data_IF_113978610363
#
_entry.id   IF_113978610363
#
_cell.length_a   1.000
_cell.length_b   1.000
_cell.length_c   1.000
_cell.angle_alpha   90.00
_cell.angle_beta   90.00
_cell.angle_gamma   90.00
#
_symmetry.space_group_name_H-M   'P 1'
#
loop_
_entity.id
_entity.type
_entity.pdbx_description
1 polymer ?
#
# COMPACT_ATOMS: atom_id res chain seq x y z
N UNK A 1 20.00 3.24 -10.34
CA UNK A 1 20.12 4.00 -11.49
C UNK A 1 20.28 5.08 -11.56
N UNK A 2 21.17 5.84 -12.12
CA UNK A 2 21.27 7.16 -12.56
C UNK A 2 19.37 7.79 -13.48
N UNK A 3 18.74 8.10 -12.91
CA UNK A 3 17.44 8.28 -14.17
C UNK A 3 17.58 9.13 -15.37
N UNK A 4 16.93 8.55 -16.37
CA UNK A 4 17.33 8.97 -17.88
C UNK A 4 16.18 10.04 -18.07
N UNK A 5 16.47 11.16 -18.30
CA UNK A 5 15.33 11.88 -18.86
C UNK A 5 14.54 11.55 -20.04
N UNK A 6 15.63 11.04 -21.45
CA UNK A 6 15.55 10.60 -22.65
C UNK A 6 14.54 9.10 -22.29
N UNK A 7 14.83 8.21 -21.68
CA UNK A 7 14.06 6.42 -21.58
C UNK A 7 12.59 7.30 -20.32
N UNK A 8 12.86 7.80 -20.16
CA UNK A 8 11.48 8.33 -19.52
C UNK A 8 10.42 9.29 -20.47
N UNK A 9 10.72 10.45 -20.94
CA UNK A 9 10.43 11.05 -22.36
C UNK A 9 9.39 9.95 -23.27
N UNK A 10 10.36 9.26 -23.85
CA UNK A 10 10.04 8.27 -24.78
C UNK A 10 8.81 6.94 -23.82
N UNK A 11 9.21 7.02 -23.17
CA UNK A 11 8.29 5.87 -21.90
C UNK A 11 6.95 6.26 -22.25
N UNK A 12 6.65 7.89 -21.89
CA UNK A 12 5.65 8.61 -22.39
C UNK A 12 5.08 8.89 -23.45
N UNK A 13 5.67 8.88 -24.62
CA UNK A 13 5.18 8.37 -25.46
C UNK A 13 4.59 6.77 -26.58
N UNK A 14 5.42 6.32 -25.56
CA UNK A 14 5.29 4.79 -25.84
C UNK A 14 3.23 4.52 -25.62
N UNK A 15 2.96 3.46 -26.17
CA UNK A 15 1.44 3.06 -26.14
C UNK A 15 1.54 2.65 -24.77
N UNK A 16 2.05 2.05 -23.84
CA UNK A 16 2.32 1.73 -22.76
C UNK A 16 1.85 3.21 -21.40
N UNK A 17 2.80 3.98 -22.11
CA UNK A 17 2.62 5.34 -20.83
C UNK A 17 1.42 6.03 -21.34
N UNK A 18 0.97 6.16 -22.45
CA UNK A 18 0.02 6.72 -22.74
C UNK A 18 -1.36 6.14 -22.34
N UNK A 19 -1.12 4.52 -21.93
CA UNK A 19 -2.28 3.92 -21.66
C UNK A 19 -2.41 4.33 -20.16
N UNK A 20 -1.15 4.68 -19.56
CA UNK A 20 -1.14 4.89 -17.80
C UNK A 20 -1.58 6.60 -17.70
N UNK A 21 -1.42 7.31 -18.77
CA UNK A 21 -1.31 8.81 -18.77
C UNK A 21 -3.34 8.34 -18.47
N UNK A 22 -3.92 7.48 -19.87
CA UNK A 22 -5.19 7.68 -19.86
C UNK A 22 -6.39 7.53 -18.55
N UNK A 23 -5.67 5.90 -18.08
CA UNK A 23 -5.86 5.46 -16.83
C UNK A 23 -6.27 6.49 -15.29
N UNK A 24 -4.73 7.18 -15.38
CA UNK A 24 -4.59 8.48 -14.18
C UNK A 24 -5.28 9.54 -14.32
N UNK A 25 -5.89 9.77 -15.72
CA UNK A 25 -6.53 11.28 -15.80
C UNK A 25 -7.79 10.72 -15.63
N UNK A 26 -8.56 9.98 -15.84
CA UNK A 26 -9.69 8.71 -15.63
C UNK A 26 -10.00 8.51 -14.18
N UNK A 27 -9.12 8.50 -13.12
CA UNK A 27 -8.75 7.40 -11.96
C UNK A 27 -10.19 7.53 -11.27
N UNK A 28 -11.09 8.85 -11.06
CA UNK A 28 -12.20 9.28 -10.40
C UNK A 28 -13.46 7.99 -11.64
N UNK A 29 -13.08 8.30 -12.70
CA UNK A 29 -14.59 6.87 -13.48
C UNK A 29 -14.35 5.97 -13.61
N UNK A 30 -13.24 5.39 -12.81
CA UNK A 30 -12.89 3.99 -12.93
C UNK A 30 -12.84 3.22 -11.98
N UNK A 31 -12.81 4.16 -10.84
CA UNK A 31 -13.32 3.91 -9.78
C UNK A 31 -15.16 3.91 -9.50
N UNK A 32 -15.82 5.15 -10.02
CA UNK A 32 -17.35 5.05 -10.02
C UNK A 32 -18.05 4.18 -10.89
N UNK A 33 -16.90 3.05 -11.77
CA UNK A 33 -17.54 2.28 -12.67
C UNK A 33 -16.88 1.30 -12.22
N UNK A 34 -16.14 0.63 -11.59
CA UNK A 34 -15.62 -1.04 -10.68
C UNK A 34 -14.55 -1.30 -12.30
N UNK A 35 -14.01 -0.41 -12.54
CA UNK A 35 -12.93 -1.10 -14.00
C UNK A 35 -12.09 -2.08 -13.83
N UNK A 36 -12.18 -2.99 -14.69
CA UNK A 36 -11.33 -4.00 -14.39
C UNK A 36 -9.79 -3.62 -14.17
N UNK A 37 -8.98 -2.85 -14.95
CA UNK A 37 -7.84 -2.48 -15.10
C UNK A 37 -7.34 -2.01 -13.98
N UNK A 38 -8.32 -1.22 -13.21
CA UNK A 38 -8.43 -0.62 -11.36
C UNK A 38 -8.39 -1.52 -10.48
N UNK A 39 -9.10 -2.91 -11.10
CA UNK A 39 -8.81 -4.48 -10.06
C UNK A 39 -7.81 -4.62 -10.60
N UNK A 40 -7.28 -4.41 -11.67
CA UNK A 40 -5.78 -5.55 -11.71
C UNK A 40 -4.66 -4.46 -10.96
N UNK A 41 -4.78 -2.65 -11.16
CA UNK A 41 -3.64 -2.04 -10.42
C UNK A 41 -3.79 -2.70 -8.87
N UNK A 42 -5.06 -2.46 -8.44
CA UNK A 42 -4.93 -2.73 -7.23
C UNK A 42 -4.29 -3.80 -6.40
N UNK A 43 -4.84 -4.59 -7.12
CA UNK A 43 -4.34 -6.25 -7.17
C UNK A 43 -2.47 -6.23 -7.58
N UNK A 44 -2.46 -5.53 -8.52
CA UNK A 44 -0.53 -5.70 -8.78
C UNK A 44 0.32 -4.59 -7.59
N UNK A 45 -0.45 -4.14 -7.41
CA UNK A 45 0.62 -2.71 -6.44
C UNK A 45 0.13 -2.65 -5.13
N UNK A 46 -1.21 -3.18 -4.39
CA UNK A 46 -1.65 -3.43 -3.35
C UNK A 46 -1.83 -5.16 -3.28
N UNK A 47 -2.38 -5.32 -2.25
CA UNK A 47 -3.16 -6.59 -2.09
C UNK A 47 -3.48 -7.51 -3.96
N UNK A 48 -2.44 -8.40 -4.10
CA UNK A 48 -2.88 -9.66 -5.23
C UNK A 48 -2.11 -8.99 -6.37
N UNK A 49 -0.73 -9.19 -6.70
CA UNK A 49 -0.50 -9.32 -7.62
C UNK A 49 0.24 -11.18 -8.08
N UNK A 50 -0.78 -11.92 -8.21
CA UNK A 50 -0.59 -13.37 -8.77
C UNK A 50 -0.38 -14.50 -7.80
N UNK A 51 -0.90 -13.90 -6.18
CA UNK A 51 -0.59 -14.98 -5.03
C UNK A 51 -2.08 -14.81 -3.89
N UNK A 52 -3.15 -15.45 -5.36
CA UNK A 52 -4.29 -16.55 -4.52
C UNK A 52 -4.92 -16.39 -3.44
N UNK A 53 -5.35 -15.08 -2.75
CA UNK A 53 -5.57 -15.14 -1.56
C UNK A 53 -6.36 -13.89 -0.86
N UNK A 54 -7.33 -13.30 -1.79
CA UNK A 54 -8.25 -12.63 -0.99
C UNK A 54 -8.41 -12.09 0.45
N UNK A 55 -7.47 -11.38 1.16
CA UNK A 55 -7.43 -10.57 2.11
C UNK A 55 -8.44 -9.41 2.19
N UNK A 56 -7.92 -8.86 0.98
CA UNK A 56 -8.63 -7.09 0.87
C UNK A 56 -9.81 -8.01 -0.88
N UNK A 57 -11.01 -7.26 -0.02
CA UNK A 57 -11.87 -7.61 -1.00
C UNK A 57 -11.67 -5.99 -2.01
N UNK A 58 -11.35 -6.10 -2.97
CA UNK A 58 -10.99 -5.37 -3.77
C UNK A 58 -12.30 -4.68 -4.08
N UNK A 59 -13.79 -5.49 -4.13
CA UNK A 59 -14.89 -4.35 -4.35
C UNK A 59 -15.42 -3.58 -3.33
N UNK A 60 -15.01 -4.20 -2.19
CA UNK A 60 -15.14 -3.22 -0.85
C UNK A 60 -13.94 -2.32 -0.79
N UNK A 61 -12.89 -2.28 -1.05
CA UNK A 61 -11.80 -1.35 -1.27
C UNK A 61 -12.04 -0.29 -2.23
N UNK A 62 -12.43 -0.30 -3.81
CA UNK A 62 -13.35 0.21 -4.22
C UNK A 62 -14.50 0.87 -3.65
N UNK A 63 -15.70 0.74 -3.38
CA UNK A 63 -16.58 1.17 -3.01
C UNK A 63 -15.92 1.89 -1.25
N UNK A 64 -15.13 1.77 -0.32
CA UNK A 64 -14.54 2.96 0.43
C UNK A 64 -13.93 4.27 -0.11
N UNK A 65 -12.85 4.08 -1.07
CA UNK A 65 -12.84 4.75 -1.85
C UNK A 65 -13.96 5.82 -2.48
N UNK A 66 -14.83 5.47 -2.73
CA UNK A 66 -15.73 5.78 -3.92
C UNK A 66 -16.72 6.73 -2.73
N UNK A 67 -16.67 6.20 -1.72
CA UNK A 67 -17.26 6.83 -0.38
C UNK A 67 -16.55 7.90 0.08
N UNK A 68 -14.70 7.85 -0.07
CA UNK A 68 -14.02 8.98 0.68
C UNK A 68 -13.80 10.01 -0.28
N UNK A 69 -14.81 10.17 -1.71
CA UNK A 69 -14.38 10.77 -2.76
C UNK A 69 -15.49 12.08 -2.02
N UNK A 70 -16.81 10.74 -1.91
CA UNK A 70 -18.74 11.98 -1.76
C UNK A 70 -18.12 12.64 -0.74
N UNK A 71 -17.88 12.34 0.59
CA UNK A 71 -17.38 12.71 1.84
C UNK A 71 -16.60 13.70 1.82
N UNK A 72 -15.46 13.83 1.11
CA UNK A 72 -14.85 14.82 0.84
C UNK A 72 -15.11 16.01 0.28
N UNK A 73 -16.13 15.78 -1.01
CA UNK A 73 -16.97 16.01 -1.74
C UNK A 73 -18.20 17.02 -1.28
N UNK A 74 -19.17 16.49 -0.11
CA UNK A 74 -20.43 16.78 1.01
C UNK A 74 -19.23 17.93 1.73
N UNK A 75 -18.29 18.02 2.17
CA UNK A 75 -16.89 18.73 2.94
C UNK A 75 -17.04 20.20 2.51
N UNK A 76 -16.58 19.72 1.22
CA UNK A 76 -16.32 20.97 0.40
C UNK A 76 -17.65 21.46 0.12
N UNK A 77 -19.03 21.08 -0.16
CA UNK A 77 -20.50 21.74 -0.93
C UNK A 77 -20.82 22.36 0.79
N UNK A 78 -20.05 21.89 1.72
CA UNK A 78 -21.19 22.07 3.25
C UNK A 78 -20.06 23.64 3.51
N UNK A 79 -18.65 23.83 3.04
CA UNK A 79 -17.57 24.94 3.11
C UNK A 79 -16.80 24.18 4.22
N UNK A 80 -16.62 23.29 5.05
CA UNK A 80 -16.02 22.37 5.76
C UNK A 80 -14.75 22.78 5.35
N UNK A 81 -14.58 22.46 4.18
CA UNK A 81 -12.93 22.51 3.72
C UNK A 81 -13.00 23.25 1.81
N UNK A 82 -11.83 24.05 1.40
CA UNK A 82 -12.39 24.83 0.63
C UNK A 82 -12.19 24.10 -0.87
N UNK A 83 -12.90 24.72 -1.95
CA UNK A 83 -13.14 23.91 -3.37
C UNK A 83 -12.07 24.11 -3.94
N UNK A 84 -11.01 25.03 -3.90
CA UNK A 84 -9.88 26.09 -4.24
C UNK A 84 -9.14 26.57 -3.37
N UNK A 85 -8.37 25.85 -2.99
CA UNK A 85 -6.46 26.21 -2.69
C UNK A 85 -5.55 25.02 -2.91
N UNK A 86 -4.50 25.42 -3.81
CA UNK A 86 -3.24 24.46 -3.65
C UNK A 86 -2.27 24.91 -3.93
N UNK A 87 -1.32 25.45 -3.72
CA UNK A 87 0.47 25.45 -4.00
C UNK A 87 0.27 24.37 -2.90
N UNK A 88 1.85 23.97 -2.38
CA UNK A 88 2.46 23.32 -1.21
C UNK A 88 2.09 23.66 -0.29
N UNK A 89 2.05 24.95 0.10
CA UNK A 89 1.83 25.24 1.69
C UNK A 89 0.26 25.30 1.79
N UNK A 90 -0.38 25.29 0.93
CA UNK A 90 -2.11 25.67 0.64
C UNK A 90 -2.41 24.07 0.85
N UNK A 91 -1.83 23.00 0.04
CA UNK A 91 -1.77 21.55 0.16
C UNK A 91 -1.96 20.62 2.06
N UNK A 92 -0.72 21.42 2.50
CA UNK A 92 -1.00 21.14 3.76
C UNK A 92 -1.74 21.27 4.85
N UNK A 93 -2.04 22.65 4.38
CA UNK A 93 -3.32 23.54 4.91
C UNK A 93 -4.78 22.71 5.11
N UNK A 94 -4.58 22.15 3.92
CA UNK A 94 -6.12 21.53 2.93
C UNK A 94 -5.79 20.04 3.97
N UNK A 95 -4.49 19.38 3.89
CA UNK A 95 -4.91 17.97 4.80
C UNK A 95 -5.24 18.23 5.85
N UNK A 96 -4.47 18.89 6.77
CA UNK A 96 -4.99 19.63 7.78
C UNK A 96 -6.31 19.69 8.47
N UNK A 97 -7.01 20.19 7.28
CA UNK A 97 -8.44 20.22 7.70
C UNK A 97 -9.16 19.26 7.29
N UNK A 98 -8.84 18.40 6.39
CA UNK A 98 -9.16 17.49 6.03
C UNK A 98 -8.98 16.01 7.34
N UNK A 99 -7.58 15.73 7.76
CA UNK A 99 -7.65 15.33 9.51
C UNK A 99 -8.41 15.59 10.29
N UNK A 100 -9.09 16.72 10.59
CA UNK A 100 -10.23 17.62 11.80
C UNK A 100 -11.55 17.04 11.12
N UNK A 101 -11.97 16.20 10.04
CA UNK A 101 -13.56 15.74 9.60
C UNK A 101 -13.78 14.94 10.61
N UNK A 102 -14.84 14.53 10.88
CA UNK A 102 -15.85 14.10 12.08
C UNK A 102 -16.88 13.17 11.23
N UNK A 103 -17.37 12.37 11.43
CA UNK A 103 -18.28 11.51 11.22
C UNK A 103 -19.81 12.58 11.44
N UNK A 104 -20.72 12.31 10.76
CA UNK A 104 -22.13 12.88 10.85
C UNK A 104 -22.46 12.93 12.20
N UNK A 105 -22.98 12.29 13.20
CA UNK A 105 -22.71 11.72 14.60
C UNK A 105 -21.56 12.70 15.11
N UNK A 106 -20.71 13.05 14.68
CA UNK A 106 -19.49 14.27 15.45
C UNK A 106 -18.75 12.77 16.52
N UNK A 107 -18.71 12.01 16.54
CA UNK A 107 -18.33 10.69 17.56
C UNK A 107 -16.71 10.16 17.02
N UNK A 108 -16.39 10.51 16.56
CA UNK A 108 -15.21 9.94 15.68
C UNK A 108 -14.72 10.31 14.26
N UNK A 109 -13.00 10.50 14.13
CA UNK A 109 -12.84 11.54 12.80
C UNK A 109 -13.08 10.09 11.61
N UNK A 110 -13.42 11.37 10.73
CA UNK A 110 -13.78 10.42 9.58
C UNK A 110 -12.24 9.67 9.01
N UNK A 111 -11.08 10.28 8.72
CA UNK A 111 -10.16 9.36 8.55
C UNK A 111 -9.13 8.96 9.35
N UNK A 112 -8.62 7.47 9.69
CA UNK A 112 -8.07 7.51 10.35
C UNK A 112 -6.75 6.71 9.27
N UNK A 113 -5.35 6.74 10.35
CA UNK A 113 -4.16 6.30 9.72
C UNK A 113 -4.34 5.04 8.71
N UNK A 114 -5.11 4.01 9.35
CA UNK A 114 -5.37 2.79 8.36
C UNK A 114 -6.48 3.57 7.00
N UNK A 115 -6.78 4.04 6.76
CA UNK A 115 -7.47 4.94 5.78
C UNK A 115 -6.42 5.59 4.67
N UNK A 116 -5.76 6.24 4.54
CA UNK A 116 -4.67 6.52 3.67
C UNK A 116 -4.64 6.29 2.67
N UNK A 117 -4.70 4.70 2.45
CA UNK A 117 -4.96 4.15 1.08
C UNK A 117 -5.74 4.80 -0.25
N UNK A 118 -6.64 4.99 0.76
CA UNK A 118 -8.77 5.53 0.30
C UNK A 118 -8.49 6.88 0.44
N UNK A 119 -8.48 7.83 1.23
CA UNK A 119 -8.14 9.01 1.53
C UNK A 119 -6.83 9.42 0.39
N UNK A 120 -6.21 9.20 -0.09
CA UNK A 120 -5.07 9.30 -0.96
C UNK A 120 -5.31 9.19 -2.19
N UNK A 121 -6.26 8.56 -2.95
CA UNK A 121 -6.67 8.26 -3.91
C UNK A 121 -8.02 9.55 -3.91
N UNK A 122 -8.78 9.70 -2.73
CA UNK A 122 -9.61 10.71 -3.02
C UNK A 122 -9.03 12.03 -3.50
N UNK A 123 -8.25 12.58 -2.49
CA UNK A 123 -7.32 13.66 -2.34
C UNK A 123 -6.79 13.64 -3.79
N UNK A 124 -5.93 12.54 -4.60
CA UNK A 124 -5.72 12.53 -5.90
C UNK A 124 -6.48 13.11 -7.12
N UNK A 125 -7.46 12.03 -7.01
CA UNK A 125 -8.61 12.77 -7.75
C UNK A 125 -10.02 14.01 -7.83
N UNK A 126 -9.87 15.02 -6.82
CA UNK A 126 -9.72 16.48 -6.49
C UNK A 126 -9.18 17.39 -6.98
N UNK A 127 -7.11 16.74 -6.36
CA UNK A 127 -6.07 17.76 -6.64
C UNK A 127 -5.32 16.82 -7.25
N UNK A 128 -4.60 16.37 -8.16
CA UNK A 128 -3.57 15.46 -8.83
C UNK A 128 -2.51 16.24 -9.03
N UNK A 129 -1.97 17.74 -9.00
CA UNK A 129 -1.07 17.82 -9.32
C UNK A 129 0.14 17.69 -7.65
N UNK A 130 -1.17 17.82 -6.75
CA UNK A 130 -0.51 18.15 -5.46
C UNK A 130 0.12 16.55 -4.53
N UNK A 131 -0.99 15.51 -4.82
CA UNK A 131 -1.17 14.27 -4.69
C UNK A 131 -1.12 13.19 -5.43
N UNK A 132 -0.89 11.62 -4.76
CA UNK A 132 -1.06 10.40 -5.37
C UNK A 132 -1.73 9.31 -4.77
N UNK A 133 -2.49 8.96 -5.95
CA UNK A 133 -3.15 7.91 -4.95
C UNK A 133 -1.85 6.33 -4.30
N UNK A 134 -2.19 6.45 -3.13
CA UNK A 134 -0.96 5.16 -2.35
C UNK A 134 -1.98 4.07 -2.53
N UNK A 135 -1.29 3.59 -3.30
CA UNK A 135 -1.68 1.85 -3.19
C UNK A 135 -0.28 0.67 -3.53
N UNK A 136 0.03 1.52 -2.65
CA UNK A 136 1.92 0.58 -1.95
C UNK A 136 0.63 0.03 -0.62
N UNK A 137 -0.17 -0.39 -0.17
CA UNK A 137 -0.74 -0.75 0.68
C UNK A 137 -0.89 -2.78 0.86
N UNK A 138 -0.11 -3.38 1.37
CA UNK A 138 0.73 -3.34 2.24
C UNK A 138 2.31 -3.45 2.13
N UNK A 139 2.28 -3.04 0.88
CA UNK A 139 3.79 -3.61 0.13
C UNK A 139 4.58 -2.17 0.18
N UNK A 140 4.61 -1.50 0.96
CA UNK A 140 6.24 -0.60 1.26
C UNK A 140 7.62 -0.95 1.18
N UNK A 141 7.39 -2.16 1.10
CA UNK A 141 9.27 -2.65 0.35
C UNK A 141 8.98 -2.46 -1.00
N UNK A 142 7.49 -1.98 -2.00
CA UNK A 142 7.58 -1.82 -3.15
C UNK A 142 8.15 -0.31 -3.39
N UNK A 143 7.67 0.78 -2.56
CA UNK A 143 7.89 2.20 -2.69
C UNK A 143 9.47 2.04 -1.81
N UNK A 144 9.87 1.97 -1.22
CA UNK A 144 10.93 2.02 -0.58
C UNK A 144 11.93 1.51 -1.72
N UNK A 145 11.88 0.53 -2.42
CA UNK A 145 13.01 0.15 -3.70
C UNK A 145 12.77 1.02 -4.42
N UNK A 146 11.42 1.60 -5.20
CA UNK A 146 11.32 2.67 -5.92
C UNK A 146 12.28 3.79 -5.99
N UNK A 147 11.73 4.09 -4.53
CA UNK A 147 12.73 5.62 -3.92
C UNK A 147 14.37 5.16 -3.52
N UNK A 148 14.59 4.04 -3.17
CA UNK A 148 16.33 3.63 -3.46
C UNK A 148 16.94 3.43 -4.73
N UNK A 149 16.19 2.75 -5.51
CA UNK A 149 16.50 2.80 -7.30
C UNK A 149 16.49 4.21 -8.23
N UNK A 150 16.26 5.16 -7.43
CA UNK A 150 15.84 6.37 -8.53
C UNK A 150 16.25 7.50 -7.84
N UNK A 151 17.22 7.06 -6.24
CA UNK A 151 17.48 8.32 -5.29
C UNK A 151 16.44 9.16 -5.13
N UNK A 152 15.61 8.92 -4.78
CA UNK A 152 14.30 10.05 -4.09
C UNK A 152 14.55 9.68 -2.74
N UNK A 153 14.99 10.62 -2.04
CA UNK A 153 14.58 10.87 -0.56
C UNK A 153 13.11 10.08 0.02
N UNK A 154 13.78 9.13 1.05
CA UNK A 154 12.74 8.54 1.93
C UNK A 154 12.70 9.15 2.88
N UNK A 155 11.39 9.95 3.31
CA UNK A 155 11.69 10.80 4.57
C UNK A 155 11.14 9.22 5.76
N UNK A 156 11.91 9.34 6.69
CA UNK A 156 12.28 8.50 7.78
C UNK A 156 10.73 8.41 8.66
N UNK A 157 10.66 6.84 8.70
CA UNK A 157 9.25 6.54 8.97
C UNK A 157 8.78 6.89 10.57
N UNK A 158 7.56 7.53 11.01
CA UNK A 158 7.27 7.58 11.93
C UNK A 158 7.10 6.69 13.43
N UNK A 159 6.87 6.72 14.68
CA UNK A 159 7.05 5.91 15.39
C UNK A 159 5.71 5.29 15.28
N UNK A 160 5.35 4.16 15.57
CA UNK A 160 4.46 3.17 16.07
C UNK A 160 3.40 3.32 16.80
N UNK A 161 3.65 4.38 18.31
CA UNK A 161 2.63 5.06 18.74
C UNK A 161 2.17 6.38 18.72
N UNK A 162 2.94 6.52 17.28
CA UNK A 162 2.77 8.17 17.11
C UNK A 162 1.96 8.79 15.40
N UNK A 163 0.90 8.05 15.65
CA UNK A 163 -0.59 8.21 15.28
C UNK A 163 -0.54 9.13 13.84
N UNK A 164 -0.50 10.57 15.11
CA UNK A 164 -0.72 11.73 13.81
C UNK A 164 0.51 11.64 12.85
N UNK A 165 1.91 11.57 13.08
CA UNK A 165 2.70 11.95 12.53
C UNK A 165 2.89 10.87 11.49
N UNK A 166 2.34 9.45 11.52
CA UNK A 166 2.09 8.52 10.64
C UNK A 166 0.66 8.63 9.73
N UNK A 167 -0.19 9.49 9.86
CA UNK A 167 -1.28 10.20 9.10
C UNK A 167 -0.40 10.88 8.42
N UNK A 168 0.50 11.99 8.81
CA UNK A 168 0.54 12.88 8.02
C UNK A 168 1.99 12.55 7.38
N UNK A 169 2.42 11.38 7.72
CA UNK A 169 3.75 10.71 6.99
C UNK A 169 3.42 10.51 5.16
N UNK A 170 2.12 10.74 4.99
CA UNK A 170 1.52 10.85 3.28
C UNK A 170 2.34 11.99 2.96
N UNK A 171 1.66 13.15 3.36
CA UNK A 171 2.35 14.44 2.97
C UNK A 171 3.76 14.40 2.82
N UNK A 172 4.23 13.80 3.34
CA UNK A 172 6.02 14.24 3.37
C UNK A 172 6.02 12.91 2.49
N UNK A 173 5.53 12.17 1.81
CA UNK A 173 5.62 11.25 0.76
C UNK A 173 5.86 12.05 -0.25
N UNK A 174 4.06 12.63 -0.74
CA UNK A 174 3.94 13.49 -1.40
C UNK A 174 5.11 14.76 -1.76
N UNK A 175 5.42 15.42 -0.73
CA UNK A 175 6.51 16.08 -1.00
C UNK A 175 7.74 15.94 -1.70
N UNK A 176 7.93 15.04 -1.10
CA UNK A 176 9.36 14.26 -1.25
C UNK A 176 9.04 14.02 -2.69
N UNK A 177 8.37 13.12 -3.24
CA UNK A 177 8.18 12.75 -5.30
C UNK A 177 7.99 14.24 -5.39
N UNK A 178 7.04 15.55 -5.33
CA UNK A 178 7.20 16.71 -6.21
C UNK A 178 8.11 17.03 -6.00
N UNK A 179 9.65 16.73 -4.93
CA UNK A 179 10.60 18.00 -5.07
C UNK A 179 11.59 17.02 -6.01
N UNK A 180 11.21 15.62 -5.81
CA UNK A 180 12.54 14.98 -7.17
C UNK A 180 11.75 15.27 -8.84
N UNK A 181 10.40 15.29 -8.73
CA UNK A 181 9.59 15.73 -10.18
C UNK A 181 10.37 17.19 -10.55
N UNK A 182 9.91 18.27 -9.88
CA UNK A 182 10.05 19.28 -10.08
C UNK A 182 11.70 19.42 -10.46
N UNK A 183 12.62 19.36 -9.79
CA UNK A 183 13.78 19.27 -10.30
C UNK A 183 14.45 18.52 -11.73
N UNK A 184 13.32 17.58 -12.06
CA UNK A 184 13.84 17.06 -13.46
C UNK A 184 12.94 18.05 -14.05
N UNK A 185 11.89 18.70 -14.18
CA UNK A 185 11.32 19.55 -14.64
C UNK A 185 9.94 18.89 -15.51
N UNK A 186 9.38 17.78 -15.37
CA UNK A 186 8.32 17.04 -15.29
C UNK A 186 7.03 17.71 -14.28
N UNK A 187 5.69 17.28 -14.97
CA UNK A 187 4.71 17.62 -14.76
C UNK A 187 4.04 16.48 -13.46
N UNK A 188 3.88 16.91 -12.25
CA UNK A 188 3.66 16.60 -11.31
C UNK A 188 2.00 14.73 -11.40
N UNK A 189 1.64 15.46 -12.34
CA UNK A 189 0.14 14.70 -12.81
C UNK A 189 0.61 13.41 -13.08
N UNK A 190 1.39 12.99 -14.21
CA UNK A 190 2.44 12.25 -14.62
C UNK A 190 3.10 11.17 -13.21
N UNK A 191 3.41 11.95 -11.95
CA UNK A 191 4.03 11.08 -11.25
C UNK A 191 3.46 9.96 -10.82
N UNK A 192 1.97 9.31 -10.88
CA UNK A 192 1.67 8.10 -10.97
C UNK A 192 1.88 6.83 -12.06
N UNK A 193 2.06 8.04 -13.61
CA UNK A 193 2.65 7.07 -14.27
C UNK A 193 3.84 6.52 -13.96
N UNK A 194 4.53 7.32 -13.26
CA UNK A 194 5.87 6.94 -13.04
C UNK A 194 6.11 5.50 -11.92
N UNK A 195 5.59 6.24 -11.29
CA UNK A 195 5.39 5.23 -9.86
C UNK A 195 5.03 3.62 -10.42
N UNK A 196 3.45 3.73 -11.06
CA UNK A 196 3.02 2.37 -11.15
C UNK A 196 3.11 1.76 -12.81
N UNK A 197 3.66 2.39 -13.57
CA UNK A 197 4.10 2.14 -14.94
C UNK A 197 5.55 1.76 -15.07
N UNK A 198 6.54 3.06 -14.74
CA UNK A 198 7.80 3.01 -15.52
C UNK A 198 8.68 2.67 -14.46
N UNK A 199 8.61 2.99 -13.09
CA UNK A 199 9.55 2.62 -12.37
C UNK A 199 8.74 1.37 -11.76
N UNK A 200 7.95 0.55 -11.65
CA UNK A 200 7.03 -0.50 -11.73
C UNK A 200 7.91 -1.37 -12.57
N UNK A 201 8.31 -1.41 -13.93
CA UNK A 201 8.82 -2.34 -14.60
C UNK A 201 10.29 -1.99 -14.59
N UNK A 202 10.97 -1.28 -13.72
CA UNK A 202 12.16 -1.26 -13.53
C UNK A 202 12.48 -1.89 -12.22
N UNK A 203 11.62 -1.81 -11.48
CA UNK A 203 11.71 -2.72 -10.03
C UNK A 203 11.08 -3.76 -10.54
N UNK A 204 12.22 -5.06 -10.74
CA UNK A 204 11.96 -6.60 -10.56
C UNK A 204 11.53 -6.63 -9.34
N UNK A 205 10.04 -6.69 -9.46
CA UNK A 205 9.58 -7.15 -7.71
C UNK A 205 9.54 -8.94 -8.25
N UNK A 206 9.43 -9.33 -9.23
CA UNK A 206 9.98 -11.04 -9.14
C UNK A 206 9.93 -11.64 -7.74
N UNK A 207 8.38 -12.27 -7.78
CA UNK A 207 8.27 -13.21 -6.65
C UNK A 207 9.22 -14.17 -6.61
N UNK A 208 9.63 -14.05 -5.25
CA UNK A 208 11.12 -15.22 -4.51
C UNK A 208 10.03 -16.97 -4.78
N UNK A 209 9.07 -16.96 -4.95
CA UNK A 209 8.65 -17.87 -5.73
C UNK A 209 9.55 -19.08 -6.76
N UNK A 210 10.08 -17.89 -7.69
CA UNK A 210 11.08 -18.49 -8.80
C UNK A 210 12.44 -18.34 -8.30
N UNK A 211 13.30 -17.67 -7.69
CA UNK A 211 14.45 -17.33 -6.89
C UNK A 211 14.72 -18.34 -5.74
N UNK A 212 15.51 -19.40 -5.59
CA UNK A 212 15.97 -20.17 -4.26
C UNK A 212 16.13 -19.22 -3.20
N UNK A 213 15.51 -19.30 -2.15
CA UNK A 213 15.43 -18.49 -0.77
C UNK A 213 16.41 -19.28 -0.30
N UNK A 214 17.32 -18.32 0.54
CA UNK A 214 18.67 -18.41 1.04
C UNK A 214 18.31 -19.32 2.39
N UNK A 215 19.33 -19.84 2.81
CA UNK A 215 19.07 -20.78 4.49
C UNK A 215 18.44 -19.53 5.87
N UNK A 216 17.32 -20.41 6.08
CA UNK A 216 17.04 -19.97 7.02
C UNK A 216 18.14 -19.36 8.31
N UNK A 217 17.94 -18.24 8.39
CA UNK A 217 19.00 -17.53 9.76
C UNK A 217 18.03 -17.14 11.01
N UNK A 218 16.90 -17.43 11.12
CA UNK A 218 16.13 -16.99 12.58
C UNK A 218 14.28 -17.67 11.85
N UNK A 219 13.95 -17.99 13.54
CA UNK A 219 12.74 -18.50 13.33
C UNK A 219 11.40 -17.21 14.32
N UNK A 220 10.91 -16.85 13.90
CA UNK A 220 9.68 -16.22 14.02
C UNK A 220 8.28 -17.01 14.35
N UNK A 221 7.57 -16.59 15.73
CA UNK A 221 6.60 -17.07 15.90
C UNK A 221 5.57 -16.23 16.06
N UNK A 222 4.50 -15.94 15.10
CA UNK A 222 3.56 -14.87 14.88
C UNK A 222 1.87 -15.50 15.15
N UNK A 223 1.60 -14.59 15.79
CA UNK A 223 -0.23 -15.41 15.95
C UNK A 223 -1.14 -14.84 14.72
N UNK A 224 -2.05 -16.20 14.73
CA UNK A 224 -3.24 -16.14 13.52
C UNK A 224 -4.71 -16.07 14.51
N UNK A 225 -5.63 -14.84 14.41
CA UNK A 225 -6.47 -14.93 14.45
C UNK A 225 -7.46 -16.08 14.34
N UNK A 226 -8.70 -16.06 14.96
CA UNK A 226 -9.86 -17.16 14.49
C UNK A 226 -11.17 -16.00 14.36
N UNK A 227 -11.18 -14.73 14.12
CA UNK A 227 -12.18 -14.09 14.46
C UNK A 227 -12.39 -12.80 13.00
N UNK A 228 -11.32 -12.65 12.77
CA UNK A 228 -10.70 -11.75 11.41
C UNK A 228 -10.54 -12.60 10.27
N UNK A 229 -11.16 -13.48 9.51
CA UNK A 229 -10.58 -14.51 8.54
C UNK A 229 -9.08 -15.06 8.83
N UNK A 230 -8.21 -14.44 9.27
CA UNK A 230 -7.14 -15.53 9.19
C UNK A 230 -7.25 -16.97 9.29
N UNK A 231 -7.65 -17.70 10.06
CA UNK A 231 -7.95 -18.99 10.29
C UNK A 231 -8.36 -19.22 8.77
N UNK A 232 -9.39 -18.81 8.29
CA UNK A 232 -9.77 -19.03 6.90
C UNK A 232 -8.89 -19.36 5.31
N UNK A 233 -8.40 -18.26 5.79
CA UNK A 233 -7.26 -18.11 4.62
C UNK A 233 -6.37 -19.05 4.95
N UNK A 234 -5.70 -19.23 6.35
CA UNK A 234 -4.77 -20.47 6.50
C UNK A 234 -5.01 -21.89 6.32
N UNK A 235 -6.60 -22.13 6.62
CA UNK A 235 -6.49 -23.61 6.19
C UNK A 235 -7.02 -23.66 4.57
N UNK A 236 -7.10 -22.85 3.85
CA UNK A 236 -7.06 -22.68 2.45
C UNK A 236 -5.86 -22.43 1.37
N UNK A 237 -4.83 -22.45 2.65
CA UNK A 237 -3.24 -21.73 2.04
C UNK A 237 -2.72 -23.00 1.53
N UNK A 238 -1.83 -22.74 0.20
CA UNK A 238 -1.19 -23.79 -0.33
C UNK A 238 0.09 -23.94 -0.58
N UNK A 239 1.24 -24.62 -1.08
CA UNK A 239 2.77 -24.24 -1.11
C UNK A 239 2.76 -23.00 -1.86
N UNK A 240 2.16 -22.66 -2.69
CA UNK A 240 2.15 -21.59 -3.77
C UNK A 240 1.56 -20.31 -3.00
N UNK A 241 0.72 -20.59 -1.91
CA UNK A 241 -0.01 -19.11 -1.16
C UNK A 241 1.12 -18.34 -1.03
N UNK A 242 0.80 -17.46 -1.01
CA UNK A 242 1.73 -15.80 -0.38
C UNK A 242 0.93 -15.19 0.22
N UNK A 243 1.27 -14.17 1.31
CA UNK A 243 0.50 -13.36 1.72
C UNK A 243 1.33 -11.92 2.36
N UNK A 244 1.12 -11.49 3.68
CA UNK A 244 1.49 -10.69 3.75
C UNK A 244 0.92 -10.85 5.48
N UNK A 245 1.94 -10.48 6.60
CA UNK A 245 1.74 -11.31 7.82
C UNK A 245 2.50 -9.98 8.80
N UNK A 246 1.85 -9.38 9.97
CA UNK A 246 2.37 -9.03 11.09
C UNK A 246 3.77 -9.53 11.68
N UNK A 247 4.98 -9.15 11.87
CA UNK A 247 5.97 -9.67 12.28
C UNK A 247 7.35 -9.13 12.68
N UNK A 248 8.11 -9.46 13.08
CA UNK A 248 9.02 -8.87 13.85
C UNK A 248 9.82 -7.69 12.43
N UNK A 249 10.04 -6.47 12.68
CA UNK A 249 11.06 -5.83 11.74
C UNK A 249 12.46 -6.48 11.35
N UNK A 250 13.15 -7.27 12.05
CA UNK A 250 14.22 -7.40 11.61
C UNK A 250 14.40 -8.80 11.06
N UNK A 251 12.81 -9.45 10.68
CA UNK A 251 12.94 -10.44 9.54
C UNK A 251 13.44 -10.11 8.32
N UNK A 252 14.88 -11.38 7.83
CA UNK A 252 15.29 -11.19 6.47
C UNK A 252 14.37 -12.36 5.79
N UNK A 253 14.69 -11.69 4.25
CA UNK A 253 14.56 -12.97 3.19
C UNK A 253 15.00 -14.21 3.90
N UNK A 254 14.13 -15.14 3.61
CA UNK A 254 14.58 -16.59 4.22
C UNK A 254 14.25 -17.41 5.58
N UNK A 255 13.84 -16.25 6.33
CA UNK A 255 13.44 -16.41 7.45
C UNK A 255 12.12 -17.58 8.01
N UNK A 256 12.17 -18.30 8.84
CA UNK A 256 10.85 -19.54 9.03
C UNK A 256 10.32 -18.51 9.33
N UNK A 257 8.84 -18.63 9.26
CA UNK A 257 7.51 -17.91 9.84
C UNK A 257 6.78 -19.29 10.64
N UNK A 258 6.61 -18.95 11.94
CA UNK A 258 6.07 -19.99 12.45
C UNK A 258 4.36 -19.42 12.56
N UNK A 259 3.34 -19.47 12.32
CA UNK A 259 2.14 -19.20 12.35
C UNK A 259 1.50 -20.24 13.47
N UNK A 260 1.32 -19.68 14.71
CA UNK A 260 0.53 -19.76 15.66
C UNK A 260 -0.85 -19.60 15.77
N UNK A 261 -1.90 -20.21 15.42
CA UNK A 261 -3.61 -19.93 15.67
C UNK A 261 -3.92 -20.10 16.85
N UNK A 262 -4.35 -18.67 17.10
CA UNK A 262 -4.87 -18.47 18.67
C UNK A 262 -6.54 -19.15 18.82
N UNK A 263 -6.94 -18.89 20.17
CA UNK A 263 -8.21 -19.48 21.09
C UNK A 263 -9.46 -19.37 20.03
N UNK A 264 -9.69 -20.63 19.46
CA UNK A 264 -10.05 -21.42 20.29
C UNK A 264 -9.30 -22.96 19.55
N UNK A 265 -8.50 -22.89 19.06
CA UNK A 265 -7.53 -23.84 18.11
C UNK A 265 -6.24 -23.92 18.86
N UNK A 266 -5.61 -23.33 19.10
CA UNK A 266 -4.20 -22.77 20.29
C UNK A 266 -3.10 -23.63 19.88
N UNK A 267 -2.90 -23.77 18.57
CA UNK A 267 -2.17 -24.41 17.62
C UNK A 267 -0.77 -24.37 16.87
N UNK A 268 0.18 -24.35 17.14
CA UNK A 268 1.08 -24.39 15.42
C UNK A 268 0.43 -25.11 14.04
N UNK A 269 -0.14 -24.19 13.48
CA UNK A 269 -0.49 -24.33 12.48
C UNK A 269 0.26 -25.06 11.24
N UNK A 270 0.74 -23.57 10.77
CA UNK A 270 1.96 -24.06 9.50
C UNK A 270 3.22 -22.98 9.48
N UNK A 271 4.12 -23.49 8.81
CA UNK A 271 5.50 -23.00 8.75
C UNK A 271 5.34 -22.36 7.28
N UNK A 272 6.23 -21.25 6.97
CA UNK A 272 6.33 -20.42 6.10
C UNK A 272 7.34 -19.74 5.65
N UNK A 273 7.77 -19.19 4.69
CA UNK A 273 9.23 -18.75 4.59
C UNK A 273 8.96 -16.94 4.16
N UNK A 274 9.82 -16.12 4.96
CA UNK A 274 9.96 -14.84 4.68
C UNK A 274 10.54 -14.83 2.81
N UNK A 275 9.60 -14.09 2.53
CA UNK A 275 9.93 -13.69 0.22
C UNK A 275 10.18 -12.62 0.25
N UNK A 276 10.32 -12.16 1.59
CA UNK A 276 11.15 -10.20 1.48
C UNK A 276 11.23 -9.90 2.93
N UNK A 277 11.93 -8.94 3.18
CA UNK A 277 12.60 -8.50 4.28
C UNK A 277 11.21 -7.83 5.28
N UNK A 278 10.87 -8.03 6.44
CA UNK A 278 10.05 -7.12 7.23
C UNK A 278 9.82 -5.77 6.95
N UNK A 279 9.13 -4.71 6.58
CA UNK A 279 9.15 -3.41 6.28
C UNK A 279 8.45 -2.98 7.51
N UNK A 280 8.40 -1.76 7.78
CA UNK A 280 7.37 -0.91 8.69
C UNK A 280 6.51 -0.51 7.26
N UNK A 281 5.18 -0.64 7.61
CA UNK A 281 3.99 0.08 7.51
C UNK A 281 3.68 1.09 7.91
N UNK A 282 3.70 2.04 7.47
CA UNK A 282 3.54 3.27 8.47
C UNK A 282 1.86 3.65 8.40
N UNK A 283 0.79 3.35 7.35
CA UNK A 283 -0.36 3.45 7.26
C UNK A 283 -1.37 2.42 7.95
N UNK A 284 -0.89 1.14 8.56
CA UNK A 284 -1.25 0.44 9.49
C UNK A 284 -0.94 -0.05 10.89
N UNK A 285 -2.09 -0.16 11.63
CA UNK A 285 -2.17 -0.21 12.89
C UNK A 285 -1.42 -1.44 13.22
N UNK A 286 -1.43 -2.33 12.68
CA UNK A 286 0.40 -3.50 12.73
C UNK A 286 1.13 -2.82 12.10
N UNK A 287 2.31 -2.28 12.58
CA UNK A 287 3.40 -1.22 12.41
C UNK A 287 4.56 -2.26 11.26
N UNK A 288 4.91 -3.52 11.73
CA UNK A 288 5.27 -4.22 11.10
C UNK A 288 4.90 -5.31 10.14
N UNK A 289 5.31 -5.46 8.47
CA UNK A 289 4.58 -6.39 8.09
C UNK A 289 6.06 -7.37 7.42
N UNK A 290 5.74 -8.52 6.82
CA UNK A 290 6.70 -9.46 6.55
C UNK A 290 5.67 -9.88 5.06
N UNK A 291 6.29 -10.12 3.80
CA UNK A 291 5.30 -10.79 3.15
C UNK A 291 6.25 -12.81 3.20
N UNK A 292 5.21 -13.00 3.16
CA UNK A 292 5.73 -14.78 3.10
C UNK A 292 4.76 -15.66 2.76
N UNK A 293 5.81 -16.73 2.07
CA UNK A 293 5.18 -17.81 1.09
C UNK A 293 5.76 -19.37 1.68
N UNK A 294 5.76 -20.30 0.64
CA UNK A 294 5.94 -21.53 0.26
C UNK A 294 5.78 -22.02 1.71
N UNK A 295 4.45 -22.50 2.05
CA UNK A 295 3.50 -22.34 3.25
C UNK A 295 3.72 -24.23 3.36
N UNK A 296 4.24 -25.00 4.77
CA UNK A 296 4.15 -26.01 4.65
C UNK A 296 2.99 -26.03 6.11
N UNK A 297 2.12 -26.81 5.57
CA UNK A 297 1.22 -27.03 6.74
C UNK A 297 1.73 -28.92 7.42
N UNK A 298 1.32 -28.42 8.65
CA UNK A 298 1.72 -29.36 9.63
C UNK A 298 0.78 -30.59 9.64
N UNK A 299 0.67 -31.98 9.63
CA UNK A 299 -0.10 -32.65 9.16
C UNK A 299 -0.33 -33.37 10.62
N UNK A 300 -0.03 -32.63 11.23
CA UNK A 300 -0.57 -32.56 12.80
C UNK A 300 -0.53 -31.20 13.60
N UNK A 301 -1.21 -30.52 13.76
CA UNK A 301 -1.38 -29.64 14.53
C UNK A 301 -0.78 -29.56 15.97
N UNK A 302 0.37 -29.00 15.96
CA UNK A 302 1.03 -29.52 17.33
C UNK A 302 0.29 -28.24 18.46
N UNK A 303 -0.49 -29.02 19.40
CA UNK A 303 -0.85 -27.97 20.64
C UNK A 303 -0.18 -27.59 21.72
N UNK A 304 0.21 -26.16 21.84
CA UNK A 304 1.02 -26.42 23.31
C UNK A 304 -0.24 -26.05 24.38
N UNK A 305 0.24 -27.52 25.48
CA UNK A 305 -0.52 -27.79 26.69
C UNK A 305 -0.18 -26.61 27.43
#
# INVERSE_FOLDING_TARGET
MQFNALVWSSYLESSKGQAWIKFFSNLKQSHDRKDDELKKLIMHWGAHTNFADNRIDVNEEIQLVSNAIKDLLRAVDQGHIPDKVLNHIESINYFNKVSELKSEDESEELFYVDDISRLSVALYCLHPKYFFPYYFYPNFYALEKIFNEFGIFLPPVPSKSDYDSRFFYYLELCKSLSDYWEKLGFLTEHLPVFLYGFAGEVIDLKTTSEVSLPKPRRAWFVGGGTTNGDSNYLDNAKDKSMTFWTCNKDTEVGDIIVIYVLAPRSEIHSIWRAVRPAVIEPFRSYYSTVWMGHCQRLKFPLKIS
#
